data_IF_323002773150
#
_entry.id   IF_323002773150
#
_cell.length_a   1.000
_cell.length_b   1.000
_cell.length_c   1.000
_cell.angle_alpha   90.00
_cell.angle_beta   90.00
_cell.angle_gamma   90.00
#
_symmetry.space_group_name_H-M   'P 1'
#
loop_
_entity.id
_entity.type
_entity.pdbx_description
1 polymer ?
#
# COMPACT_ATOMS: atom_id res chain seq x y z
N UNK A 1 -19.43 -17.14 55.81
CA UNK A 1 -19.85 -17.22 54.41
C UNK A 1 -18.38 -17.81 53.25
N UNK A 2 -18.07 -18.60 52.80
CA UNK A 2 -17.60 -18.88 52.05
C UNK A 2 -15.97 -18.35 51.73
N UNK A 3 -14.80 -18.76 51.65
CA UNK A 3 -14.69 -19.97 51.13
C UNK A 3 -13.69 -19.88 50.16
N UNK A 4 -12.89 -20.73 49.55
CA UNK A 4 -11.35 -20.25 48.39
C UNK A 4 -10.39 -21.06 48.73
N UNK A 5 -10.39 -22.17 48.50
CA UNK A 5 -9.23 -22.58 48.63
C UNK A 5 -7.86 -22.76 47.71
N UNK A 6 -6.50 -22.83 48.14
CA UNK A 6 -5.21 -22.87 47.70
C UNK A 6 -5.18 -24.31 47.28
N UNK A 7 -4.90 -24.63 46.50
CA UNK A 7 -3.95 -26.02 45.99
C UNK A 7 -2.77 -26.21 45.38
N UNK A 8 -1.92 -26.58 45.95
CA UNK A 8 -0.67 -26.46 45.92
C UNK A 8 -0.39 -28.13 44.68
N UNK A 9 0.20 -27.92 43.86
CA UNK A 9 0.58 -29.20 43.32
C UNK A 9 2.23 -29.46 43.01
N UNK A 10 2.41 -30.59 44.11
CA UNK A 10 3.93 -31.11 44.09
C UNK A 10 3.66 -32.89 43.94
N UNK A 11 3.97 -33.33 42.70
CA UNK A 11 4.43 -35.05 42.78
C UNK A 11 5.43 -34.99 41.61
N UNK A 12 6.66 -35.60 41.78
CA UNK A 12 7.68 -36.14 41.12
C UNK A 12 7.49 -36.76 40.05
N UNK A 13 7.88 -36.84 38.74
CA UNK A 13 9.24 -37.78 37.94
C UNK A 13 9.14 -39.30 37.77
N UNK A 14 9.26 -39.46 36.87
CA UNK A 14 9.66 -41.10 35.71
C UNK A 14 8.64 -41.90 36.25
N UNK A 15 8.83 -42.58 34.78
CA UNK A 15 9.35 -43.50 33.64
C UNK A 15 8.67 -43.93 32.70
N UNK A 16 8.95 -43.62 31.69
CA UNK A 16 9.30 -44.18 30.29
C UNK A 16 8.15 -45.64 29.72
N UNK A 17 7.75 -45.56 28.90
CA UNK A 17 7.47 -47.07 27.89
C UNK A 17 7.77 -46.55 26.42
N UNK A 18 8.97 -46.92 25.70
CA UNK A 18 9.15 -46.78 25.11
C UNK A 18 8.76 -47.73 23.59
N UNK A 19 8.07 -47.45 22.98
CA UNK A 19 7.28 -48.70 21.76
C UNK A 19 7.99 -47.89 20.64
N UNK A 20 9.58 -48.54 20.07
CA UNK A 20 10.24 -48.69 18.55
C UNK A 20 9.03 -48.96 17.61
N UNK A 21 8.55 -48.10 16.35
CA UNK A 21 8.12 -48.96 15.14
C UNK A 21 9.25 -47.78 14.49
N UNK A 22 10.01 -47.99 13.91
CA UNK A 22 10.15 -47.08 13.13
C UNK A 22 9.66 -47.21 11.56
N UNK A 23 9.73 -46.02 11.33
CA UNK A 23 9.28 -45.29 10.03
C UNK A 23 10.12 -43.79 10.07
N UNK A 24 10.84 -43.28 8.84
CA UNK A 24 10.94 -42.20 8.56
C UNK A 24 9.66 -41.66 8.36
N UNK A 25 8.64 -40.83 9.10
CA UNK A 25 7.84 -40.20 9.23
C UNK A 25 8.37 -38.70 8.92
N UNK A 26 8.63 -38.28 7.66
CA UNK A 26 9.43 -37.23 7.16
C UNK A 26 8.03 -36.32 6.73
N UNK A 27 7.86 -35.95 8.03
CA UNK A 27 6.45 -34.81 8.19
C UNK A 27 6.98 -34.01 7.06
N UNK A 28 6.01 -33.93 6.25
CA UNK A 28 5.86 -33.08 4.97
C UNK A 28 5.16 -31.87 5.54
N UNK A 29 6.06 -30.80 5.72
CA UNK A 29 6.06 -29.59 6.31
C UNK A 29 5.19 -28.74 5.08
N UNK A 30 4.03 -28.70 5.22
CA UNK A 30 3.30 -27.83 3.92
C UNK A 30 3.42 -26.63 4.18
N UNK A 31 4.42 -26.19 3.43
CA UNK A 31 4.83 -24.92 3.38
C UNK A 31 3.52 -23.82 3.08
N UNK A 32 2.93 -23.56 4.32
CA UNK A 32 1.61 -22.75 3.78
C UNK A 32 2.26 -21.44 2.93
N UNK A 33 2.67 -21.17 1.94
CA UNK A 33 3.01 -19.94 1.12
C UNK A 33 1.66 -19.22 0.80
N UNK A 34 1.92 -17.84 1.72
CA UNK A 34 0.99 -16.99 2.60
C UNK A 34 0.82 -16.33 0.46
N UNK A 35 -0.09 -16.65 0.51
CA UNK A 35 -0.46 -15.68 -1.07
C UNK A 35 -0.91 -14.45 -0.65
N UNK A 36 -0.57 -13.45 -1.56
CA UNK A 36 -0.62 -11.97 -1.56
C UNK A 36 -1.73 -11.70 -1.84
N UNK A 37 -2.35 -10.82 -1.24
CA UNK A 37 -4.29 -10.91 -1.70
C UNK A 37 -3.83 -9.92 -2.55
N UNK A 38 -4.35 -9.65 -4.17
CA UNK A 38 -4.50 -8.43 -5.03
C UNK A 38 -6.03 -8.24 -5.11
N UNK A 39 -6.54 -7.31 -5.27
CA UNK A 39 -7.03 -6.25 -5.66
C UNK A 39 -7.05 -5.14 -6.51
N UNK A 40 -8.05 -4.89 -7.54
CA UNK A 40 -8.12 -3.80 -8.62
C UNK A 40 -9.61 -3.18 -7.95
N UNK A 41 -8.93 -1.73 -8.37
CA UNK A 41 -10.13 -0.88 -7.92
C UNK A 41 -10.13 0.42 -8.93
N UNK A 42 -11.01 1.03 -9.30
CA UNK A 42 -11.08 2.37 -9.83
C UNK A 42 -11.50 3.73 -8.64
N UNK A 43 -10.90 5.11 -9.20
CA UNK A 43 -10.86 5.94 -8.98
C UNK A 43 -10.47 7.17 -9.26
N UNK A 44 -10.91 8.54 -8.57
CA UNK A 44 -11.14 9.88 -9.46
C UNK A 44 -10.20 10.54 -8.90
N UNK A 45 -9.54 11.25 -9.19
CA UNK A 45 -8.29 12.04 -9.27
C UNK A 45 -8.16 13.46 -10.64
N UNK A 46 -8.47 14.28 -9.72
CA UNK A 46 -8.26 15.89 -10.47
C UNK A 46 -8.68 15.63 -12.09
N UNK A 47 -9.76 15.20 -11.68
CA UNK A 47 -10.86 14.96 -13.47
C UNK A 47 -10.01 13.88 -14.36
N UNK A 48 -8.97 12.86 -13.46
CA UNK A 48 -8.62 11.31 -14.50
C UNK A 48 -9.17 10.86 -13.61
N UNK A 49 -9.71 9.49 -14.29
CA UNK A 49 -9.73 8.00 -13.92
C UNK A 49 -8.51 7.45 -13.68
N UNK A 50 -8.34 6.93 -12.35
CA UNK A 50 -7.45 6.21 -11.48
C UNK A 50 -7.43 4.90 -11.41
N UNK A 51 -6.57 3.89 -11.58
CA UNK A 51 -6.72 2.61 -11.45
C UNK A 51 -5.57 2.32 -9.93
N UNK A 52 -6.19 1.88 -8.77
CA UNK A 52 -5.62 1.35 -7.88
C UNK A 52 -5.26 -0.48 -7.88
N UNK A 53 -3.66 -0.54 -7.72
CA UNK A 53 -3.55 -2.11 -7.80
C UNK A 53 -3.21 -2.11 -6.61
N UNK A 54 -3.02 -3.45 -5.73
CA UNK A 54 -3.24 -3.22 -4.47
C UNK A 54 -2.39 -4.83 -4.79
N UNK A 55 -1.72 -5.23 -3.73
CA UNK A 55 -0.74 -6.77 -3.33
C UNK A 55 -0.17 -6.67 -2.00
N UNK A 56 -0.43 -7.27 -1.09
CA UNK A 56 -0.52 -7.33 0.54
C UNK A 56 -0.64 -5.94 0.65
N UNK A 57 0.22 -5.16 1.18
CA UNK A 57 0.28 -3.56 1.54
C UNK A 57 0.56 -2.76 0.41
N UNK A 58 1.14 -3.11 -0.60
CA UNK A 58 1.54 -2.24 -1.54
C UNK A 58 0.70 -1.85 -2.22
N UNK A 59 0.77 -0.25 -3.14
CA UNK A 59 -0.33 0.32 -3.43
C UNK A 59 0.41 1.21 -4.51
N UNK A 60 -0.43 1.00 -5.60
CA UNK A 60 -0.02 1.61 -7.25
C UNK A 60 -1.15 2.16 -7.53
N UNK A 61 -0.84 3.86 -7.73
CA UNK A 61 -2.01 4.83 -8.24
C UNK A 61 -1.38 4.86 -9.56
N UNK A 62 -1.98 4.40 -11.03
CA UNK A 62 -1.76 4.37 -12.40
C UNK A 62 -2.81 5.31 -12.85
N UNK A 63 -2.65 5.73 -14.01
CA UNK A 63 -3.70 6.48 -15.15
C UNK A 63 -4.67 5.51 -15.91
N UNK A 64 -5.85 5.30 -15.17
CA UNK A 64 -6.61 4.31 -16.28
C UNK A 64 -7.49 5.55 -17.40
N UNK A 65 -7.77 6.45 -17.39
CA UNK A 65 -7.67 7.47 -18.53
C UNK A 65 -7.41 8.78 -17.93
N UNK A 66 -6.21 9.41 -18.40
CA UNK A 66 -5.61 10.43 -18.20
C UNK A 66 -6.29 11.79 -19.13
N UNK A 67 -6.72 13.30 -17.99
CA UNK A 67 -7.34 14.37 -18.66
C UNK A 67 -6.80 14.41 -20.22
N UNK A 68 -7.64 15.15 -20.92
CA UNK A 68 -6.54 16.03 -21.81
C UNK A 68 -5.05 16.52 -21.92
N UNK A 69 -5.07 17.18 -21.03
CA UNK A 69 -3.80 18.31 -20.81
C UNK A 69 -2.17 17.34 -19.90
N UNK A 70 -2.64 15.83 -19.45
CA UNK A 70 -1.98 15.46 -19.39
C UNK A 70 -1.39 14.44 -19.94
N UNK A 71 -1.89 14.34 -21.16
CA UNK A 71 -1.58 13.29 -22.68
C UNK A 71 -0.08 14.49 -23.32
N UNK A 72 -0.43 16.06 -23.33
CA UNK A 72 0.86 16.65 -23.71
C UNK A 72 2.13 16.36 -23.10
N UNK A 73 2.12 16.34 -22.17
CA UNK A 73 2.92 16.16 -20.42
C UNK A 73 3.42 14.72 -20.68
N UNK A 74 3.31 13.74 -21.83
CA UNK A 74 3.69 12.34 -21.64
C UNK A 74 2.69 11.15 -20.87
N UNK A 75 1.75 11.61 -20.43
CA UNK A 75 0.89 10.69 -19.48
C UNK A 75 -0.33 9.88 -20.61
N UNK A 76 0.18 8.22 -20.24
CA UNK A 76 -0.78 7.52 -20.66
C UNK A 76 -1.78 7.03 -19.88
N UNK A 77 -2.61 6.34 -20.60
CA UNK A 77 -2.81 4.89 -19.29
C UNK A 77 -1.92 3.92 -19.64
N UNK A 78 -1.79 3.64 -17.77
CA UNK A 78 -0.71 2.71 -17.46
C UNK A 78 0.16 3.85 -16.28
N UNK A 79 0.75 5.08 -17.03
CA UNK A 79 1.60 5.77 -16.32
C UNK A 79 1.31 5.52 -15.11
N UNK A 80 2.33 5.29 -13.88
CA UNK A 80 2.14 5.11 -12.56
C UNK A 80 1.99 6.91 -12.07
N UNK A 81 1.38 7.28 -11.22
CA UNK A 81 1.31 8.68 -10.13
C UNK A 81 2.03 8.45 -8.99
N UNK A 82 1.45 7.14 -8.62
CA UNK A 82 1.91 6.82 -7.10
C UNK A 82 2.37 5.34 -6.68
N UNK A 83 3.14 5.25 -6.12
CA UNK A 83 3.51 3.60 -5.56
C UNK A 83 4.20 4.05 -3.84
N UNK A 84 3.67 2.93 -3.37
CA UNK A 84 3.84 3.26 -1.75
C UNK A 84 3.23 1.37 -1.46
N UNK A 85 2.73 1.98 0.56
CA UNK A 85 2.05 1.24 1.32
C UNK A 85 1.59 1.40 2.56
N UNK A 86 0.60 0.73 2.45
CA UNK A 86 -0.38 0.60 3.17
C UNK A 86 -0.31 0.40 4.15
N UNK A 87 -0.51 1.03 5.63
CA UNK A 87 -0.52 0.92 7.29
C UNK A 87 -1.30 1.20 7.79
N UNK A 88 -2.06 0.28 8.46
CA UNK A 88 -3.33 0.68 9.06
C UNK A 88 -4.28 1.24 8.04
N UNK A 89 -5.14 2.59 8.09
CA UNK A 89 -5.48 3.66 7.78
C UNK A 89 -4.43 4.47 6.92
N UNK A 90 -3.46 4.67 6.60
CA UNK A 90 -2.63 5.45 6.43
C UNK A 90 -1.87 4.90 5.23
N UNK A 91 -1.30 6.18 4.12
CA UNK A 91 -0.55 5.58 3.04
C UNK A 91 0.54 6.15 3.56
N UNK A 92 1.61 5.73 2.69
CA UNK A 92 3.36 6.35 2.29
C UNK A 92 3.89 5.57 1.43
N UNK A 93 4.44 6.61 0.45
CA UNK A 93 5.33 6.60 -0.69
C UNK A 93 5.43 7.59 -1.24
N UNK A 94 5.26 7.69 -2.34
CA UNK A 94 6.22 8.56 -3.45
C UNK A 94 5.24 8.78 -4.52
N UNK A 95 5.35 10.00 -4.84
CA UNK A 95 4.49 10.53 -6.25
C UNK A 95 5.05 11.72 -6.74
N UNK A 96 4.78 11.34 -8.66
CA UNK A 96 4.88 11.91 -9.63
C UNK A 96 3.97 13.27 -10.06
N UNK A 97 4.99 14.40 -10.11
CA UNK A 97 3.76 15.52 -11.07
C UNK A 97 4.74 15.33 -12.40
N UNK A 98 3.54 15.33 -13.02
CA UNK A 98 3.73 15.85 -14.71
C UNK A 98 3.99 17.09 -15.56
N UNK A 99 4.49 17.59 -16.16
CA UNK A 99 4.67 18.75 -16.93
C UNK A 99 4.83 18.62 -18.09
N UNK A 100 4.26 19.69 -18.91
CA UNK A 100 4.29 19.84 -20.52
C UNK A 100 5.58 20.40 -20.70
N UNK A 101 6.13 21.06 -19.71
CA UNK A 101 7.45 21.52 -19.92
C UNK A 101 8.34 20.98 -19.81
N UNK A 102 8.46 19.58 -19.06
CA UNK A 102 8.97 18.93 -18.95
C UNK A 102 8.62 17.03 -19.31
N UNK A 103 8.29 17.00 -20.42
CA UNK A 103 7.79 15.85 -21.55
C UNK A 103 8.33 14.18 -20.71
N UNK A 104 8.10 13.52 -20.07
CA UNK A 104 8.75 12.00 -19.83
C UNK A 104 9.31 12.33 -18.63
N UNK A 105 9.66 13.78 -17.92
CA UNK A 105 10.26 13.99 -17.00
C UNK A 105 10.15 14.22 -15.61
N UNK A 106 8.84 13.17 -15.10
CA UNK A 106 7.90 13.75 -13.99
C UNK A 106 8.85 14.07 -12.96
N UNK A 107 9.05 14.83 -12.10
CA UNK A 107 9.45 15.51 -10.89
C UNK A 107 8.65 13.92 -9.38
N UNK A 108 9.63 13.68 -8.79
CA UNK A 108 9.24 12.57 -7.76
C UNK A 108 9.03 13.15 -6.70
N UNK A 109 8.63 13.11 -5.68
CA UNK A 109 8.75 13.47 -4.45
C UNK A 109 7.62 12.46 -3.34
N UNK A 110 7.82 12.40 -1.86
CA UNK A 110 7.70 12.03 -0.55
C UNK A 110 5.90 12.28 -0.54
N UNK A 111 5.09 11.44 -0.53
CA UNK A 111 3.73 11.52 -0.27
C UNK A 111 2.96 10.66 1.20
N UNK A 112 2.25 11.37 1.86
CA UNK A 112 1.55 10.45 2.83
C UNK A 112 0.54 10.85 3.87
N UNK A 113 -0.14 10.09 3.93
CA UNK A 113 -1.70 10.49 4.36
C UNK A 113 -2.35 9.71 4.67
N UNK A 114 -3.80 10.29 5.45
CA UNK A 114 -4.53 8.80 6.11
C UNK A 114 -5.54 8.29 4.48
N UNK A 115 -6.03 6.93 4.75
CA UNK A 115 -7.23 6.81 4.40
C UNK A 115 -8.63 6.76 5.14
N UNK A 116 -9.71 8.03 4.43
CA UNK A 116 -10.79 7.73 5.30
C UNK A 116 -11.53 6.04 5.95
N UNK A 117 -11.98 6.34 6.81
CA UNK A 117 -12.20 5.65 7.32
C UNK A 117 -13.71 4.13 6.82
N UNK A 118 -14.40 5.42 6.01
CA UNK A 118 -15.16 4.42 5.08
C UNK A 118 -14.15 3.66 3.32
N UNK A 119 -12.59 3.72 3.88
CA UNK A 119 -11.62 3.75 3.25
C UNK A 119 -12.39 4.00 1.40
N UNK A 120 -13.26 4.94 1.37
CA UNK A 120 -13.51 5.63 -0.03
C UNK A 120 -13.10 6.59 -0.45
N UNK A 121 -12.51 7.09 0.54
CA UNK A 121 -11.51 8.28 -0.23
C UNK A 121 -9.70 7.94 0.46
N UNK A 122 -8.77 8.67 -0.31
CA UNK A 122 -7.19 8.79 0.12
C UNK A 122 -7.13 10.14 -0.15
N UNK A 123 -6.56 10.83 1.01
CA UNK A 123 -5.84 11.94 0.69
C UNK A 123 -4.73 12.11 1.53
N UNK A 124 -3.53 12.41 0.39
CA UNK A 124 -1.62 12.15 0.73
C UNK A 124 -1.38 13.68 0.41
N UNK A 125 -0.55 14.44 1.07
CA UNK A 125 0.22 15.68 1.04
C UNK A 125 2.08 15.23 0.91
N UNK A 126 2.28 15.91 0.53
CA UNK A 126 3.89 16.16 0.42
C UNK A 126 4.42 17.60 -0.63
N UNK A 127 5.28 17.58 0.10
CA UNK A 127 6.65 18.87 -0.46
C UNK A 127 7.37 18.71 -1.18
N UNK A 128 7.32 19.31 -2.12
CA UNK A 128 8.81 19.54 -3.27
C UNK A 128 8.71 21.37 -4.00
N UNK A 129 9.91 21.06 -4.54
CA UNK A 129 10.29 22.09 -5.31
C UNK A 129 9.23 22.80 -6.41
N UNK A 130 9.60 23.92 -6.76
CA UNK A 130 8.89 23.92 -8.08
C UNK A 130 9.80 24.31 -9.06
N UNK A 131 9.66 23.20 -10.05
CA UNK A 131 10.12 23.13 -10.99
C UNK A 131 10.24 24.20 -12.17
N UNK A 132 11.08 24.96 -12.83
CA UNK A 132 11.04 25.96 -14.51
C UNK A 132 12.03 24.81 -15.20
N UNK A 133 11.60 24.78 -15.97
CA UNK A 133 12.13 24.33 -17.42
C UNK A 133 12.89 22.54 -16.72
N UNK A 134 12.67 21.93 -16.12
CA UNK A 134 12.80 20.28 -15.77
C UNK A 134 13.98 20.59 -14.26
N UNK A 135 14.06 21.73 -13.63
CA UNK A 135 15.08 22.15 -13.04
C UNK A 135 14.20 22.66 -11.43
N UNK A 136 14.76 22.25 -10.18
CA UNK A 136 13.87 22.38 -9.43
C UNK A 136 14.78 24.16 -8.89
N UNK A 137 13.54 24.57 -8.30
CA UNK A 137 13.83 26.03 -7.87
C UNK A 137 13.75 26.16 -6.18
N UNK A 138 14.66 27.30 -5.85
CA UNK A 138 14.48 27.65 -4.53
C UNK A 138 13.03 27.97 -3.52
N UNK A 139 12.21 27.82 -4.56
CA UNK A 139 10.53 27.87 -3.68
C UNK A 139 9.77 26.03 -3.63
N UNK A 140 9.45 26.51 -2.91
CA UNK A 140 8.53 25.15 -2.05
C UNK A 140 6.78 25.03 -2.37
N UNK A 141 6.56 23.82 -2.68
CA UNK A 141 4.89 23.78 -2.97
C UNK A 141 4.47 22.25 -2.32
N UNK A 142 3.62 22.97 -1.73
CA UNK A 142 2.84 21.46 -0.80
C UNK A 142 1.69 21.00 -1.77
N UNK A 143 1.82 19.34 -1.98
CA UNK A 143 0.96 19.26 -2.88
C UNK A 143 -0.23 18.55 -2.34
N UNK A 144 -1.65 18.54 -2.45
CA UNK A 144 -2.42 17.44 -2.06
C UNK A 144 -3.02 16.67 -3.08
N UNK A 145 -3.02 15.68 -2.74
CA UNK A 145 -3.39 14.26 -3.55
C UNK A 145 -4.79 13.78 -2.88
N UNK A 146 -6.30 14.05 -3.79
CA UNK A 146 -7.36 13.62 -3.43
C UNK A 146 -7.59 12.41 -4.04
N UNK A 147 -7.84 11.14 -4.16
CA UNK A 147 -8.56 9.91 -4.46
C UNK A 147 -9.41 9.86 -4.01
N UNK A 148 -11.15 9.82 -4.86
CA UNK A 148 -12.24 9.22 -4.36
C UNK A 148 -12.59 7.77 -5.10
N UNK A 149 -13.12 6.99 -4.31
CA UNK A 149 -13.71 5.76 -4.96
C UNK A 149 -14.47 6.08 -5.82
N UNK A 150 -14.59 5.34 -6.84
CA UNK A 150 -15.27 5.25 -8.29
C UNK A 150 -15.71 4.03 -8.93
N UNK A 151 -17.16 3.98 -8.89
CA UNK A 151 -17.57 2.53 -9.80
C UNK A 151 -17.18 2.46 -11.23
N UNK A 152 -16.62 3.35 -11.85
CA UNK A 152 -16.30 3.70 -13.29
C UNK A 152 -14.91 2.84 -13.30
N UNK A 153 -15.08 1.85 -13.87
CA UNK A 153 -13.89 1.00 -14.96
C UNK A 153 -14.48 0.56 -16.20
#
# INVERSE_FOLDING_TARGET
MNGGTKMHFTRLLKVVAACAMLLPAGAITAALGSTEARADSCWSHNGSLMRLKAQGNRRWFLYEAPRPVLREAGVATGTLLFEGVKRGNWYEGTARVFSQACPGQPQVYSVAGPVRADQLQVTMSGRRNVNRQCHPTDRVTTDTLVFTYSHRC
#
